data_IF_389527626332
#
_entry.id   IF_389527626332
#
_cell.length_a   1.000
_cell.length_b   1.000
_cell.length_c   1.000
_cell.angle_alpha   90.00
_cell.angle_beta   90.00
_cell.angle_gamma   90.00
#
_symmetry.space_group_name_H-M   'P 1'
#
loop_
_entity.id
_entity.type
_entity.pdbx_description
1 polymer ?
#
# COMPACT_ATOMS: atom_id res chain seq x y z
N UNK A 1 -1.19 7.73 -65.55
CA UNK A 1 -1.69 7.02 -64.74
C UNK A 1 -0.94 7.47 -63.72
N UNK A 2 -0.80 8.74 -62.76
CA UNK A 2 0.07 8.83 -61.57
C UNK A 2 -0.80 8.23 -60.23
N UNK A 3 -0.11 7.24 -59.61
CA UNK A 3 -0.84 6.83 -58.11
C UNK A 3 -0.31 7.59 -57.35
N UNK A 4 -0.88 8.59 -56.36
CA UNK A 4 -0.52 9.43 -55.19
C UNK A 4 -0.53 8.44 -53.94
N UNK A 5 1.27 8.06 -53.35
CA UNK A 5 1.37 7.19 -52.64
C UNK A 5 1.67 8.74 -51.38
N UNK A 6 0.62 9.01 -50.97
CA UNK A 6 0.53 9.56 -49.46
C UNK A 6 1.10 9.11 -48.40
N UNK A 7 2.13 8.94 -48.04
CA UNK A 7 2.49 8.01 -46.67
C UNK A 7 2.18 9.25 -45.60
N UNK A 8 0.85 8.84 -44.74
CA UNK A 8 0.60 9.45 -43.57
C UNK A 8 1.49 9.22 -42.09
N UNK A 9 2.75 9.72 -42.30
CA UNK A 9 3.50 9.00 -41.46
C UNK A 9 3.06 9.88 -40.19
N UNK A 10 2.04 9.55 -39.41
CA UNK A 10 1.62 10.21 -38.04
C UNK A 10 2.53 10.49 -37.14
N UNK A 11 2.91 11.62 -36.41
CA UNK A 11 4.20 12.14 -35.72
C UNK A 11 3.54 11.97 -34.12
N UNK A 12 3.54 10.33 -34.32
CA UNK A 12 3.64 9.66 -32.75
C UNK A 12 5.27 10.58 -32.33
N UNK A 13 4.93 11.34 -31.19
CA UNK A 13 6.71 11.80 -30.60
C UNK A 13 6.24 10.68 -29.37
N UNK A 14 6.85 9.81 -29.34
CA UNK A 14 7.60 8.89 -28.16
C UNK A 14 7.37 9.71 -27.02
N UNK A 15 6.20 9.54 -26.19
CA UNK A 15 5.71 9.59 -24.82
C UNK A 15 7.08 9.96 -23.83
N UNK A 16 7.85 10.85 -23.36
CA UNK A 16 8.81 10.90 -22.95
C UNK A 16 8.27 10.76 -21.32
N UNK A 17 8.93 9.21 -20.88
CA UNK A 17 8.77 8.72 -19.72
C UNK A 17 9.15 9.30 -19.12
N UNK A 18 8.77 10.40 -18.07
CA UNK A 18 9.60 11.35 -17.10
C UNK A 18 10.12 9.85 -15.99
N UNK A 19 10.92 9.72 -15.79
CA UNK A 19 11.67 9.13 -14.75
C UNK A 19 11.52 9.84 -13.57
N UNK A 20 10.77 9.21 -12.39
CA UNK A 20 9.82 9.37 -10.85
C UNK A 20 11.31 9.77 -10.30
N UNK A 21 12.30 9.56 -10.48
CA UNK A 21 13.83 9.92 -9.52
C UNK A 21 13.97 11.37 -10.54
N UNK A 22 13.43 11.73 -11.46
CA UNK A 22 13.84 13.15 -11.61
C UNK A 22 13.06 14.40 -10.90
N UNK A 23 12.31 14.15 -10.12
CA UNK A 23 11.19 14.97 -9.90
C UNK A 23 11.87 15.10 -8.42
N UNK A 24 12.09 16.97 -7.76
CA UNK A 24 12.51 17.18 -6.63
C UNK A 24 12.60 15.96 -5.36
N UNK A 25 12.92 15.85 -4.29
CA UNK A 25 12.73 14.60 -3.16
C UNK A 25 11.36 15.29 -2.42
N UNK A 26 11.24 16.58 -2.11
CA UNK A 26 10.17 17.38 -1.36
C UNK A 26 8.81 16.72 -2.28
N UNK A 27 8.84 16.73 -3.64
CA UNK A 27 7.58 16.44 -4.30
C UNK A 27 7.80 14.70 -3.97
N UNK A 28 9.11 14.14 -4.15
CA UNK A 28 8.59 12.49 -4.09
C UNK A 28 7.97 12.35 -2.39
N UNK A 29 8.52 12.90 -1.80
CA UNK A 29 8.28 12.83 -0.31
C UNK A 29 6.39 13.07 0.22
N UNK A 30 5.86 13.74 -0.56
CA UNK A 30 4.69 14.52 -0.44
C UNK A 30 3.60 13.04 -0.99
N UNK A 31 4.31 12.78 -2.26
CA UNK A 31 3.78 11.45 -2.69
C UNK A 31 3.53 10.58 -2.11
N UNK A 32 4.65 10.13 -0.80
CA UNK A 32 4.85 9.01 -0.26
C UNK A 32 3.83 9.27 0.89
N UNK A 33 3.47 10.50 1.21
CA UNK A 33 2.64 10.82 2.55
C UNK A 33 1.35 10.63 2.38
N UNK A 34 1.05 10.62 0.35
CA UNK A 34 -0.18 9.69 0.23
C UNK A 34 -0.50 8.18 -0.49
N UNK A 35 0.63 7.51 -0.15
CA UNK A 35 0.66 6.37 -0.35
C UNK A 35 0.22 5.95 0.70
N UNK A 36 -0.41 4.21 0.91
CA UNK A 36 -0.50 3.19 1.75
C UNK A 36 0.80 2.65 2.41
N UNK A 37 1.14 2.08 3.54
CA UNK A 37 2.41 1.35 4.17
C UNK A 37 2.36 -0.16 3.03
N UNK A 38 1.79 -0.58 2.38
CA UNK A 38 2.26 -1.57 1.63
C UNK A 38 2.53 -0.93 0.16
N UNK A 39 2.14 -0.10 -0.03
CA UNK A 39 2.67 0.82 -1.28
C UNK A 39 4.09 1.49 -0.92
N UNK A 40 4.22 2.12 0.00
CA UNK A 40 5.82 2.58 0.60
C UNK A 40 6.44 1.32 0.68
N UNK A 41 5.99 -0.02 0.78
CA UNK A 41 7.31 -1.55 1.01
C UNK A 41 7.22 -1.74 -0.58
N UNK A 42 6.40 -1.65 -1.47
CA UNK A 42 6.80 -1.75 -2.83
C UNK A 42 7.55 -0.95 -3.03
N UNK A 43 7.44 0.51 -3.03
CA UNK A 43 8.69 1.54 -3.37
C UNK A 43 9.44 1.14 -2.80
N UNK A 44 9.58 0.57 -1.48
CA UNK A 44 11.09 0.77 -0.77
C UNK A 44 12.11 -0.82 -1.77
N UNK A 45 11.22 -1.33 -2.12
CA UNK A 45 12.47 -2.47 -2.97
C UNK A 45 12.49 -2.45 -3.91
N UNK A 46 11.61 -0.81 -4.91
CA UNK A 46 12.16 -0.62 -6.04
C UNK A 46 13.28 -0.22 -6.88
N UNK A 47 14.30 0.78 -5.95
CA UNK A 47 15.26 1.26 -6.12
C UNK A 47 16.10 1.73 -5.05
N UNK A 48 17.32 1.61 -4.77
CA UNK A 48 18.15 1.98 -3.60
C UNK A 48 18.20 3.85 -3.15
N UNK A 49 17.53 4.21 -4.17
CA UNK A 49 17.40 5.44 -3.86
C UNK A 49 16.01 5.83 -3.11
N UNK A 50 14.76 5.27 -3.81
CA UNK A 50 13.59 5.28 -2.91
C UNK A 50 13.54 4.45 -1.45
N UNK A 51 14.58 3.52 -1.19
CA UNK A 51 14.69 3.20 -0.16
C UNK A 51 15.64 4.30 0.79
N UNK A 52 16.56 4.64 0.31
CA UNK A 52 16.86 5.75 1.73
C UNK A 52 16.50 7.27 1.46
N UNK A 53 15.52 6.93 1.10
CA UNK A 53 14.53 8.35 1.04
C UNK A 53 12.98 7.83 2.24
N UNK A 54 12.69 6.75 2.11
CA UNK A 54 11.73 6.15 3.11
C UNK A 54 12.10 6.07 4.14
N UNK A 55 13.65 5.31 4.47
CA UNK A 55 14.20 4.91 5.75
C UNK A 55 14.34 6.18 6.05
N UNK A 56 15.22 7.33 5.62
CA UNK A 56 15.93 8.65 6.43
C UNK A 56 14.04 9.21 6.99
N UNK A 57 13.16 8.65 6.45
CA UNK A 57 11.69 9.72 7.05
C UNK A 57 10.83 8.77 7.30
N UNK A 58 11.06 8.57 8.61
CA UNK A 58 10.04 7.28 9.49
C UNK A 58 8.88 7.90 9.54
N UNK A 59 8.46 9.30 9.57
CA UNK A 59 7.02 10.19 9.43
C UNK A 59 6.01 9.84 8.61
N UNK A 60 6.73 9.53 7.71
CA UNK A 60 6.20 9.14 6.28
C UNK A 60 5.34 7.91 6.25
N UNK A 61 6.36 6.74 6.50
CA UNK A 61 5.42 5.45 6.96
C UNK A 61 4.61 5.37 8.17
N UNK A 62 4.99 6.15 9.30
CA UNK A 62 4.36 6.25 10.79
C UNK A 62 2.88 6.68 10.91
N UNK A 63 2.56 7.53 9.82
CA UNK A 63 1.05 7.59 9.36
C UNK A 63 0.67 7.29 8.53
N UNK A 64 1.11 6.48 8.01
CA UNK A 64 0.68 5.80 6.62
C UNK A 64 -0.76 4.58 7.10
N UNK A 65 -1.71 4.70 6.16
CA UNK A 65 -2.37 3.71 6.66
C UNK A 65 -2.20 2.24 6.15
N UNK A 66 -2.62 1.63 7.44
CA UNK A 66 -1.76 0.36 7.35
C UNK A 66 -0.56 -0.26 7.76
N UNK A 67 -0.29 1.08 8.56
CA UNK A 67 1.12 0.99 9.46
C UNK A 67 0.51 0.86 11.06
N UNK A 68 1.02 0.07 11.47
CA UNK A 68 0.69 0.00 12.90
C UNK A 68 1.59 -0.56 13.73
N UNK A 69 1.95 0.21 14.75
CA UNK A 69 2.68 -0.23 16.21
C UNK A 69 3.13 -1.84 16.25
N UNK A 70 4.49 -2.23 16.58
CA UNK A 70 4.88 -3.25 16.75
C UNK A 70 4.34 -4.33 17.94
N UNK A 71 3.01 -3.22 18.53
CA UNK A 71 2.63 -3.41 20.07
C UNK A 71 1.35 -3.84 19.87
N UNK A 72 0.52 -4.11 18.86
CA UNK A 72 -0.69 -4.17 18.18
C UNK A 72 0.04 -5.68 17.91
N UNK A 73 0.06 -6.86 18.32
CA UNK A 73 0.49 -7.83 18.76
C UNK A 73 -1.62 -7.87 19.59
N UNK A 74 -2.39 -8.41 19.30
CA UNK A 74 -3.83 -9.38 19.83
C UNK A 74 -3.12 -10.12 20.78
N UNK A 75 -3.08 -10.07 22.28
CA UNK A 75 -2.56 -10.96 23.30
C UNK A 75 -2.82 -12.76 22.78
N UNK A 76 -3.14 -12.97 21.90
CA UNK A 76 -3.07 -14.07 21.48
C UNK A 76 -1.78 -15.01 21.36
N UNK A 77 -2.13 -16.01 21.49
CA UNK A 77 -0.40 -16.65 21.72
C UNK A 77 0.22 -17.13 20.46
N UNK A 78 -0.20 -16.79 19.26
CA UNK A 78 0.25 -17.44 17.93
C UNK A 78 1.33 -16.60 17.35
N UNK A 79 1.74 -15.30 17.95
CA UNK A 79 3.30 -15.13 17.41
C UNK A 79 3.00 -14.39 16.31
N UNK A 80 2.31 -13.91 15.64
CA UNK A 80 1.99 -13.37 14.37
C UNK A 80 1.99 -12.03 13.99
N UNK A 81 3.67 -11.96 13.64
CA UNK A 81 3.96 -10.47 13.51
C UNK A 81 3.73 -9.78 12.60
N UNK A 82 2.71 -8.23 12.92
CA UNK A 82 3.00 -7.54 12.17
C UNK A 82 4.36 -6.80 10.67
N UNK A 83 4.02 -7.16 10.07
CA UNK A 83 5.24 -6.23 8.65
C UNK A 83 5.44 -5.10 9.66
N UNK A 84 5.82 -4.44 10.37
CA UNK A 84 6.38 -3.23 10.42
C UNK A 84 7.61 -3.30 8.83
N UNK A 85 8.03 -1.59 8.64
CA UNK A 85 8.81 -1.79 7.74
C UNK A 85 10.41 -2.15 7.75
N UNK A 86 10.15 -2.26 9.47
CA UNK A 86 11.83 -2.04 9.89
C UNK A 86 11.90 -4.54 10.16
N UNK A 87 11.19 -5.05 10.03
CA UNK A 87 10.85 -6.75 9.80
C UNK A 87 10.78 -6.94 8.19
N UNK A 88 10.52 -6.00 7.42
CA UNK A 88 10.42 -6.54 5.67
C UNK A 88 11.35 -6.27 5.09
N UNK A 89 12.35 -5.76 5.69
CA UNK A 89 13.98 -6.26 5.41
C UNK A 89 14.66 -7.23 5.67
N UNK A 90 14.05 -8.12 6.57
CA UNK A 90 14.26 -9.27 6.98
C UNK A 90 13.13 -10.43 6.42
N UNK A 91 12.34 -10.16 5.54
CA UNK A 91 11.53 -11.08 4.56
C UNK A 91 12.40 -11.72 3.46
N UNK A 92 13.39 -12.51 3.83
CA UNK A 92 14.56 -13.47 2.89
C UNK A 92 13.85 -14.13 1.48
N UNK A 93 12.65 -14.58 1.74
CA UNK A 93 12.12 -15.06 0.93
C UNK A 93 10.54 -14.75 0.45
N UNK A 94 10.17 -14.94 -0.82
CA UNK A 94 8.99 -14.60 -1.27
C UNK A 94 7.80 -15.57 -0.60
N UNK A 95 8.33 -16.80 0.33
CA UNK A 95 7.09 -17.89 0.99
C UNK A 95 7.02 -17.13 2.09
N UNK A 96 7.92 -16.48 2.90
CA UNK A 96 7.96 -15.99 4.24
C UNK A 96 6.65 -14.45 4.05
N UNK A 97 6.89 -13.88 2.45
CA UNK A 97 6.13 -12.88 2.80
C UNK A 97 4.84 -13.41 1.93
N UNK A 98 4.19 -14.68 1.32
CA UNK A 98 3.03 -15.26 1.51
C UNK A 98 2.77 -15.71 2.23
N UNK A 99 3.36 -16.52 3.48
CA UNK A 99 3.10 -16.54 5.02
C UNK A 99 2.65 -15.40 6.09
N UNK A 100 3.43 -14.46 5.96
CA UNK A 100 2.63 -13.11 6.10
C UNK A 100 1.31 -12.58 5.75
N UNK A 101 1.18 -13.09 4.39
CA UNK A 101 -0.13 -12.01 3.84
C UNK A 101 -1.17 -12.72 3.86
N UNK A 102 -1.43 -14.25 4.13
CA UNK A 102 -2.13 -15.35 4.48
C UNK A 102 -2.80 -15.29 5.91
N UNK A 103 -1.97 -15.08 6.53
CA UNK A 103 -2.29 -14.84 7.98
C UNK A 103 -2.75 -13.54 8.17
N UNK A 104 -2.43 -12.56 7.37
CA UNK A 104 -3.84 -11.08 7.42
C UNK A 104 -4.65 -11.64 6.87
N UNK A 105 -4.91 -12.20 5.82
CA UNK A 105 -6.62 -12.28 5.25
C UNK A 105 -7.36 -12.95 6.24
N UNK A 106 -6.67 -14.05 6.98
CA UNK A 106 -7.72 -14.65 8.15
C UNK A 106 -8.08 -14.00 9.14
N UNK A 107 -7.21 -13.02 9.56
CA UNK A 107 -7.95 -12.01 10.50
C UNK A 107 -8.66 -10.62 10.16
N UNK A 108 -7.97 -10.15 9.25
CA UNK A 108 -9.29 -9.15 8.39
C UNK A 108 -10.46 -9.67 8.37
N UNK A 109 -10.62 -11.07 7.56
CA UNK A 109 -11.95 -11.63 8.05
C UNK A 109 -12.50 -11.65 9.07
N UNK A 110 -11.52 -12.11 10.27
CA UNK A 110 -12.04 -12.13 11.52
C UNK A 110 -12.79 -10.76 12.17
N UNK A 111 -12.25 -10.10 12.20
CA UNK A 111 -12.64 -8.38 12.76
C UNK A 111 -13.34 -8.18 11.71
N UNK A 112 -13.74 -8.61 10.03
CA UNK A 112 -14.90 -7.70 9.39
C UNK A 112 -16.22 -8.96 9.64
N UNK A 113 -16.06 -9.68 10.19
CA UNK A 113 -17.46 -10.84 10.60
C UNK A 113 -17.83 -10.36 12.02
N UNK A 114 -16.90 -9.98 12.93
CA UNK A 114 -17.20 -9.39 14.27
C UNK A 114 -17.53 -8.11 13.99
N UNK A 115 -17.10 -6.96 13.32
CA UNK A 115 -17.86 -5.66 13.13
C UNK A 115 -18.99 -6.18 12.56
N UNK A 116 -19.19 -7.05 11.80
CA UNK A 116 -20.48 -6.69 11.40
C UNK A 116 -22.05 -7.61 12.55
N UNK A 117 -21.66 -7.86 13.75
CA UNK A 117 -22.51 -8.18 14.37
C UNK A 117 -22.87 -6.74 15.64
N UNK A 118 -21.98 -6.09 15.66
CA UNK A 118 -22.58 -4.54 16.27
C UNK A 118 -23.70 -3.80 14.84
N UNK A 119 -24.42 -4.00 13.94
CA UNK A 119 -24.90 -3.30 13.85
C UNK A 119 -26.31 -3.33 14.74
N UNK A 120 -26.86 -1.55 15.12
CA UNK A 120 -28.25 -1.82 16.18
C UNK A 120 -28.92 -2.12 15.27
N UNK A 121 -29.82 -2.83 16.07
CA UNK A 121 -31.51 -3.47 15.73
C UNK A 121 -32.14 -2.67 16.01
N UNK A 122 -32.91 -2.09 14.62
CA UNK A 122 -33.95 -1.19 14.31
C UNK A 122 -34.59 -1.12 15.43
N UNK A 123 -34.88 -0.01 16.65
CA UNK A 123 -35.57 0.19 17.40
C UNK A 123 -37.07 0.23 16.71
N UNK A 124 -38.19 -0.65 16.66
CA UNK A 124 -39.60 -0.16 16.03
C UNK A 124 -39.47 1.17 16.89
N UNK A 125 -40.29 2.29 16.12
CA UNK A 125 -40.79 3.06 16.42
C UNK A 125 -42.49 2.86 16.92
N UNK A 126 -42.64 2.47 18.22
CA UNK A 126 -44.43 2.26 18.27
C UNK A 126 -44.68 3.34 18.29
N UNK A 127 -45.88 3.93 17.06
CA UNK A 127 -47.26 5.06 16.98
C UNK A 127 -47.67 4.20 17.90
N UNK A 128 -47.86 5.28 19.10
CA UNK A 128 -49.48 5.05 19.68
C UNK A 128 -50.49 6.15 18.98
N UNK A 129 -51.31 5.58 18.81
CA UNK A 129 -52.62 6.31 18.41
C UNK A 129 -53.87 5.68 19.57
#
# INVERSE_FOLDING_TARGET
>A
METNKHCSKALASPLRRQSFLKLPTEIRLEIYSHCTAFTLVQLYHTCATLHNEIERYPSIYQTSFGYGPSQWSPPNNDGLVYLGLSRINKVSSIKECYQYWTSFEDFAGEQYRNAKVELPEDKHVSSNS
#
